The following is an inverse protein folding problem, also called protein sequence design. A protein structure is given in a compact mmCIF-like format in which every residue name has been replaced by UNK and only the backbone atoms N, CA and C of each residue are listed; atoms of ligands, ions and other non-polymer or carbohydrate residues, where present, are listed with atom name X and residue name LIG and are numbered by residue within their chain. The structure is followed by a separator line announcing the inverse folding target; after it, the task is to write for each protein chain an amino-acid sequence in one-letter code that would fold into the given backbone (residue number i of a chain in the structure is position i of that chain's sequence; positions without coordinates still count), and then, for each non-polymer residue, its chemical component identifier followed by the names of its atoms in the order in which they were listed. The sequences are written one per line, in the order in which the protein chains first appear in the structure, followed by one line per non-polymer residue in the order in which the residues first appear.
data_IF_366564986560
#
_entry.id   IF_366564986560
#
_cell.length_a   1.000
_cell.length_b   1.000
_cell.length_c   1.000
_cell.angle_alpha   90.00
_cell.angle_beta   90.00
_cell.angle_gamma   90.00
#
_symmetry.space_group_name_H-M   'P 1'
#
loop_
_entity.id
_entity.type
_entity.pdbx_description
1 polymer ?
#
# COMPACT_ATOMS: atom_id res chain seq x y z
N UNK A 1 3.75 8.51 21.24
CA UNK A 1 4.15 9.32 20.33
C UNK A 1 3.73 10.63 19.74
N UNK A 2 4.20 11.89 19.82
CA UNK A 2 4.05 12.88 19.19
C UNK A 2 3.61 12.95 17.62
N UNK A 3 3.16 12.66 16.83
CA UNK A 3 3.30 12.69 15.53
C UNK A 3 3.10 14.01 15.13
N UNK A 4 4.65 14.68 14.50
CA UNK A 4 4.64 15.50 14.23
C UNK A 4 4.26 15.96 12.70
N UNK A 5 2.93 16.29 12.60
CA UNK A 5 2.78 16.78 10.66
C UNK A 5 3.67 17.61 10.27
N UNK A 6 4.29 17.53 9.61
CA UNK A 6 5.22 18.33 8.76
C UNK A 6 3.96 19.38 7.69
N UNK A 7 4.43 20.29 7.31
CA UNK A 7 4.09 20.33 6.55
C UNK A 7 4.16 20.04 4.89
N UNK A 8 3.53 20.49 4.38
CA UNK A 8 3.27 19.51 2.88
C UNK A 8 4.59 20.49 1.90
N UNK A 9 5.65 20.07 1.13
CA UNK A 9 6.56 21.26 0.65
C UNK A 9 5.57 21.83 -0.13
N UNK A 10 6.02 23.40 -0.34
CA UNK A 10 5.74 23.89 -1.70
C UNK A 10 7.04 25.07 -1.99
N UNK A 11 7.39 25.32 -3.38
CA UNK A 11 8.35 26.31 -3.75
C UNK A 11 9.43 24.85 -4.02
N UNK A 12 9.28 23.69 -4.16
CA UNK A 12 10.32 22.42 -4.25
C UNK A 12 9.96 21.95 -5.46
N UNK A 13 11.28 21.92 -6.45
CA UNK A 13 11.81 21.94 -7.18
C UNK A 13 11.52 19.94 -7.47
N UNK A 14 11.67 19.54 -6.70
CA UNK A 14 11.35 17.95 -6.42
C UNK A 14 10.51 17.26 -6.30
N UNK A 15 9.26 18.01 -6.59
CA UNK A 15 7.25 17.76 -6.71
C UNK A 15 7.56 18.43 -8.29
N UNK A 16 6.44 17.90 -9.27
CA UNK A 16 6.19 17.94 -10.16
C UNK A 16 5.27 19.86 -10.13
N UNK A 17 5.11 20.51 -11.04
CA UNK A 17 4.41 22.23 -10.48
C UNK A 17 4.93 22.63 -9.03
N UNK A 18 6.28 22.47 -8.78
CA UNK A 18 7.17 22.47 -7.10
C UNK A 18 5.98 22.83 -5.76
N UNK A 19 4.84 21.80 -6.19
CA UNK A 19 4.06 21.57 -4.97
C UNK A 19 4.10 20.16 -4.94
N UNK A 20 3.91 19.63 -3.64
CA UNK A 20 3.71 18.18 -3.15
C UNK A 20 2.46 17.78 -3.91
N UNK A 21 1.27 18.73 -3.02
CA UNK A 21 -0.21 18.51 -3.14
C UNK A 21 -0.38 17.88 -4.23
N UNK A 22 -0.02 18.92 -5.73
CA UNK A 22 -0.36 19.14 -6.65
C UNK A 22 0.17 17.40 -7.49
N UNK A 23 1.52 18.03 -7.14
CA UNK A 23 2.04 16.65 -7.37
C UNK A 23 1.91 15.49 -6.95
N UNK A 24 1.10 14.75 -5.93
CA UNK A 24 0.38 13.66 -5.77
C UNK A 24 -0.72 13.22 -6.28
N UNK A 25 -1.76 14.80 -6.52
CA UNK A 25 -2.70 14.43 -6.88
C UNK A 25 -2.58 14.15 -8.57
N UNK A 26 -1.76 14.62 -9.18
CA UNK A 26 -1.34 14.18 -10.65
C UNK A 26 -1.43 12.98 -10.87
N UNK A 27 -0.01 11.71 -9.89
CA UNK A 27 0.32 11.07 -9.81
C UNK A 27 -0.65 9.91 -9.13
N UNK A 28 -1.16 10.08 -8.53
CA UNK A 28 -2.83 9.57 -7.83
C UNK A 28 -4.02 9.39 -9.27
N UNK A 29 -4.03 10.27 -9.62
CA UNK A 29 -4.97 10.26 -10.81
C UNK A 29 -4.54 9.81 -11.97
N UNK A 30 -3.45 10.14 -12.40
CA UNK A 30 -2.74 10.01 -13.83
C UNK A 30 -2.19 8.13 -13.75
N UNK A 31 -1.54 7.49 -12.63
CA UNK A 31 -1.29 5.95 -12.74
C UNK A 31 -1.77 5.40 -11.76
N UNK A 32 -2.37 5.79 -10.53
CA UNK A 32 -3.11 5.18 -9.70
C UNK A 32 -4.55 4.91 -9.85
N UNK A 33 -5.03 5.36 -10.44
CA UNK A 33 -6.85 5.63 -10.81
C UNK A 33 -6.92 5.21 -12.01
N UNK A 34 -6.05 5.47 -13.13
CA UNK A 34 -5.84 4.75 -14.20
C UNK A 34 -5.72 3.33 -14.24
N UNK A 35 -4.61 2.78 -13.70
CA UNK A 35 -4.23 1.42 -13.38
C UNK A 35 -5.41 0.93 -12.87
N UNK A 36 -6.05 1.39 -11.95
CA UNK A 36 -7.54 1.45 -10.66
C UNK A 36 -8.34 0.53 -11.90
N UNK A 37 -8.95 1.45 -12.82
CA UNK A 37 -10.01 1.63 -13.85
C UNK A 37 -9.36 0.56 -15.06
N UNK A 38 -8.47 0.32 -15.14
CA UNK A 38 -7.92 -0.97 -16.25
C UNK A 38 -8.09 -1.93 -15.43
N UNK A 39 -7.80 -2.33 -14.49
CA UNK A 39 -7.85 -3.78 -13.94
C UNK A 39 -9.30 -3.83 -13.29
N UNK A 40 -10.13 -3.08 -13.27
CA UNK A 40 -11.90 -3.02 -13.40
C UNK A 40 -12.50 -3.50 -14.18
N UNK A 41 -11.78 -2.70 -15.36
CA UNK A 41 -12.20 -3.10 -17.40
C UNK A 41 -12.05 -4.48 -17.53
N UNK A 42 -10.66 -4.76 -17.23
CA UNK A 42 -10.17 -6.18 -17.65
C UNK A 42 -11.19 -7.49 -16.98
N UNK A 43 -11.50 -6.79 -15.70
CA UNK A 43 -11.82 -8.17 -15.03
C UNK A 43 -13.70 -8.44 -15.66
N UNK A 44 -14.63 -7.11 -15.67
CA UNK A 44 -15.86 -7.18 -16.34
C UNK A 44 -15.89 -7.44 -17.55
N UNK A 45 -14.65 -7.35 -18.26
CA UNK A 45 -14.75 -8.01 -19.55
C UNK A 45 -14.91 -9.52 -19.92
N UNK A 46 -13.61 -9.68 -18.91
CA UNK A 46 -13.38 -11.29 -18.85
C UNK A 46 -14.93 -12.03 -18.10
N UNK A 47 -15.64 -11.02 -17.25
CA UNK A 47 -16.65 -11.84 -17.04
C UNK A 47 -18.07 -12.02 -18.25
N UNK A 48 -18.15 -10.65 -18.97
CA UNK A 48 -19.24 -10.67 -19.85
C UNK A 48 -18.63 -11.49 -21.26
N UNK A 49 -17.28 -11.91 -21.07
CA UNK A 49 -17.08 -12.82 -22.27
C UNK A 49 -17.18 -14.27 -21.95
N UNK A 50 -17.29 -14.63 -20.39
CA UNK A 50 -17.33 -16.14 -20.10
C UNK A 50 -15.96 -16.64 -20.08
N UNK A 51 -14.97 -15.69 -19.80
CA UNK A 51 -13.27 -16.16 -19.64
C UNK A 51 -12.98 -16.28 -18.18
N UNK A 52 -14.06 -14.83 -17.26
CA UNK A 52 -13.72 -14.82 -16.04
C UNK A 52 -14.70 -15.85 -14.90
N UNK A 53 -14.92 -16.52 -14.35
CA UNK A 53 -15.86 -17.68 -13.79
C UNK A 53 -16.16 -17.07 -12.64
N UNK A 54 -17.36 -16.84 -12.05
CA UNK A 54 -17.70 -16.40 -10.66
C UNK A 54 -18.49 -17.32 -9.94
N UNK A 55 -18.51 -17.05 -8.61
CA UNK A 55 -19.27 -17.66 -7.76
C UNK A 55 -20.37 -16.57 -7.12
N UNK A 56 -21.65 -16.92 -6.72
CA UNK A 56 -22.49 -15.80 -5.39
C UNK A 56 -22.29 -16.38 -4.36
N UNK A 57 -22.57 -15.52 -3.21
CA UNK A 57 -23.16 -15.40 -2.01
C UNK A 57 -24.73 -16.88 -1.93
N UNK A 58 -25.15 -16.75 -2.82
CA UNK A 58 -26.66 -18.26 -2.87
C UNK A 58 -26.24 -18.90 -3.26
N UNK A 59 -24.89 -19.13 -3.84
CA UNK A 59 -24.69 -20.69 -4.73
C UNK A 59 -23.43 -21.29 -3.63
N UNK A 60 -22.46 -20.59 -3.32
CA UNK A 60 -21.24 -20.89 -2.37
C UNK A 60 -21.20 -19.84 -0.99
N UNK A 61 -21.80 -20.05 0.04
CA UNK A 61 -21.47 -19.35 0.78
C UNK A 61 -20.37 -18.81 1.48
N UNK A 62 -19.49 -20.79 1.60
CA UNK A 62 -18.56 -21.07 2.47
C UNK A 62 -17.40 -20.29 2.01
N UNK A 63 -17.73 -20.22 0.74
CA UNK A 63 -16.43 -19.85 -0.17
C UNK A 63 -16.79 -17.84 -0.52
N UNK A 64 -17.68 -17.58 0.08
CA UNK A 64 -17.74 -16.44 0.01
C UNK A 64 -17.52 -15.58 1.49
N UNK A 65 -17.25 -16.62 2.47
CA UNK A 65 -16.71 -15.91 3.85
C UNK A 65 -15.26 -16.37 3.66
N UNK A 66 -14.74 -17.20 3.38
CA UNK A 66 -13.89 -18.04 3.38
C UNK A 66 -12.90 -16.83 2.49
N UNK A 67 -13.29 -15.97 1.60
CA UNK A 67 -12.37 -14.97 0.49
C UNK A 67 -12.58 -13.71 1.72
N UNK A 68 -13.39 -13.40 2.42
CA UNK A 68 -13.69 -12.03 3.19
C UNK A 68 -12.37 -12.78 4.31
N UNK A 69 -12.70 -13.56 5.16
CA UNK A 69 -11.42 -13.80 5.74
C UNK A 69 -9.57 -13.52 5.10
N UNK A 70 -9.86 -14.30 3.89
CA UNK A 70 -8.39 -14.38 3.42
C UNK A 70 -8.32 -13.29 2.61
N UNK A 71 -8.88 -12.29 2.40
CA UNK A 71 -8.60 -11.02 1.27
C UNK A 71 -7.12 -10.11 2.40
N UNK A 72 -7.40 -9.68 3.75
CA UNK A 72 -6.48 -9.23 4.37
C UNK A 72 -4.88 -9.95 4.48
N UNK A 73 -5.35 -11.07 4.36
CA UNK A 73 -3.70 -12.07 4.47
C UNK A 73 -2.99 -11.74 2.89
N UNK A 74 -4.42 -12.34 1.78
CA UNK A 74 -3.60 -12.20 0.25
C UNK A 74 -3.08 -10.68 0.43
N UNK A 75 -3.56 -9.62 0.68
CA UNK A 75 -3.40 -8.33 0.41
C UNK A 75 -2.31 -7.62 0.76
N UNK A 76 -2.11 -8.33 2.28
CA UNK A 76 -0.95 -7.91 3.35
C UNK A 76 0.05 -8.65 2.57
N UNK A 77 0.31 -10.13 2.53
CA UNK A 77 1.17 -10.68 2.14
C UNK A 77 1.82 -10.25 0.60
N UNK A 78 0.82 -10.03 -0.59
CA UNK A 78 1.06 -9.39 -1.63
C UNK A 78 1.78 -7.80 -1.61
N UNK A 79 1.06 -7.12 -0.90
CA UNK A 79 1.71 -5.70 -0.53
C UNK A 79 3.16 -6.13 -0.15
N UNK A 80 3.62 -7.01 0.98
CA UNK A 80 4.75 -6.76 1.54
C UNK A 80 6.33 -7.23 0.37
N UNK A 81 5.61 -8.51 -0.21
CA UNK A 81 6.71 -8.58 -1.07
C UNK A 81 6.89 -7.79 -2.33
N UNK A 82 6.07 -7.31 -2.72
CA UNK A 82 6.22 -6.43 -3.92
C UNK A 82 6.78 -5.08 -3.71
N UNK A 83 6.45 -4.61 -1.90
CA UNK A 83 6.98 -3.53 -1.60
C UNK A 83 8.48 -3.41 -1.54
N UNK A 84 8.93 -5.18 -0.70
CA UNK A 84 9.99 -5.10 -0.95
C UNK A 84 10.90 -5.53 -1.81
N UNK A 85 10.18 -5.55 -2.92
CA UNK A 85 11.22 -5.63 -4.13
C UNK A 85 11.47 -4.69 -5.03
N UNK A 86 10.25 -3.79 -4.71
CA UNK A 86 9.94 -2.23 -5.53
C UNK A 86 11.76 -1.60 -4.28
N UNK A 87 12.27 -1.85 -3.33
CA UNK A 87 13.48 -1.52 -2.69
C UNK A 87 14.82 -1.98 -2.73
N UNK A 88 14.84 -2.63 -3.93
CA UNK A 88 15.85 -3.06 -4.78
C UNK A 88 16.36 -2.28 -5.46
N UNK A 89 18.00 -1.94 -5.30
CA UNK A 89 18.37 -0.48 -5.70
C UNK A 89 18.14 -0.06 -7.25
N UNK A 90 17.63 -0.77 -8.06
CA UNK A 90 17.12 -0.28 -9.77
C UNK A 90 15.91 -0.33 -9.70
N UNK A 91 14.83 -0.89 -8.86
CA UNK A 91 13.65 -0.48 -9.22
C UNK A 91 13.09 1.14 -8.03
N UNK A 92 13.81 0.77 -6.74
CA UNK A 92 13.98 2.17 -6.21
C UNK A 92 14.19 3.43 -6.90
N UNK A 93 14.95 3.44 -7.60
CA UNK A 93 15.55 4.48 -8.29
C UNK A 93 14.99 4.95 -9.50
N UNK A 94 14.27 4.27 -9.83
CA UNK A 94 13.63 4.47 -11.05
C UNK A 94 12.56 4.43 -10.87
N UNK A 95 11.56 2.88 -10.42
CA UNK A 95 10.30 2.91 -9.45
C UNK A 95 9.79 4.05 -8.39
N UNK A 96 9.94 3.41 -7.50
CA UNK A 96 9.84 3.88 -6.24
C UNK A 96 9.97 5.18 -5.58
N UNK A 97 11.12 5.99 -5.83
CA UNK A 97 11.54 6.63 -5.79
C UNK A 97 10.29 8.04 -5.73
N UNK A 98 9.63 7.51 -6.98
CA UNK A 98 8.25 8.33 -6.85
C UNK A 98 7.76 8.49 -5.56
N UNK A 99 7.54 7.69 -5.36
CA UNK A 99 6.47 7.75 -3.58
C UNK A 99 6.75 7.89 -3.04
N UNK A 100 8.70 7.47 -2.24
CA UNK A 100 9.42 8.02 -1.49
C UNK A 100 9.86 9.44 -1.40
N UNK A 101 9.73 10.33 -2.43
CA UNK A 101 10.00 11.76 -2.32
C UNK A 101 8.78 12.47 -1.50
N UNK A 102 8.01 11.59 -0.94
CA UNK A 102 6.72 11.61 -0.11
C UNK A 102 7.19 11.43 1.45
N UNK A 103 8.44 12.07 1.66
CA UNK A 103 8.61 12.11 3.46
C UNK A 103 7.80 12.19 4.67
N UNK A 104 7.21 13.05 3.86
CA UNK A 104 5.94 14.09 4.61
C UNK A 104 4.85 13.51 4.15
N UNK A 105 4.09 12.21 4.18
CA UNK A 105 2.75 11.74 3.39
C UNK A 105 1.32 12.52 3.61
N UNK A 106 0.62 12.54 3.21
CA UNK A 106 -0.51 12.91 3.46
C UNK A 106 -1.45 12.17 2.25
N UNK A 107 -2.89 12.33 2.29
CA UNK A 107 -3.87 11.58 1.91
C UNK A 107 -3.82 11.09 0.20
N UNK A 108 -3.07 12.19 -0.42
CA UNK A 108 -3.03 11.84 -1.68
C UNK A 108 -1.90 11.30 -2.24
N UNK A 109 -0.73 11.13 -1.10
CA UNK A 109 0.63 10.15 -1.55
C UNK A 109 0.65 8.92 -1.46
N UNK A 110 -1.12 8.04 -1.15
CA UNK A 110 -1.04 7.07 -0.89
C UNK A 110 -0.55 6.62 -2.27
N UNK A 111 -1.46 6.59 -3.40
CA UNK A 111 -1.57 5.84 -4.93
C UNK A 111 -0.41 6.66 -5.48
N UNK A 112 -0.04 8.24 -4.87
CA UNK A 112 1.31 8.90 -5.83
C UNK A 112 2.47 8.05 -6.45
N UNK A 113 2.40 7.41 -7.34
CA UNK A 113 3.31 6.22 -7.80
C UNK A 113 3.53 6.33 -9.03
N UNK A 114 4.62 5.42 -9.55
CA UNK A 114 5.20 5.68 -11.03
C UNK A 114 4.14 4.41 -11.40
N UNK A 115 3.42 4.26 -12.72
CA UNK A 115 2.58 3.59 -13.52
C UNK A 115 3.14 2.29 -13.08
N UNK A 116 4.38 1.75 -13.17
CA UNK A 116 5.11 0.40 -13.07
C UNK A 116 4.58 0.22 -11.52
N UNK A 117 4.75 0.72 -10.91
CA UNK A 117 4.84 0.43 -9.69
C UNK A 117 3.32 0.33 -9.49
N UNK A 118 2.38 1.06 -9.57
CA UNK A 118 1.15 0.89 -9.45
C UNK A 118 0.79 -0.27 -9.65
N UNK A 119 0.97 -0.88 -11.58
CA UNK A 119 0.92 -2.04 -11.74
C UNK A 119 1.13 -3.17 -11.27
N UNK A 120 2.19 -3.43 -10.64
CA UNK A 120 2.30 -4.42 -9.42
C UNK A 120 2.01 -3.86 -8.41
N UNK A 121 1.83 -2.75 -7.49
CA UNK A 121 1.36 -3.03 -6.90
C UNK A 121 -0.28 -3.28 -6.49
N UNK A 122 -0.59 -2.37 -7.61
CA UNK A 122 -2.40 -2.93 -7.77
C UNK A 122 -2.93 -4.42 -8.21
N UNK A 123 -1.83 -5.16 -8.39
CA UNK A 123 -2.47 -6.44 -9.09
C UNK A 123 -2.59 -7.86 -8.35
N UNK A 124 -2.82 -7.71 -7.01
CA UNK A 124 -3.44 -8.48 -6.26
C UNK A 124 -5.06 -8.94 -6.40
N UNK A 125 -5.67 -8.33 -7.21
CA UNK A 125 -6.86 -8.74 -6.95
C UNK A 125 -7.03 -9.49 -8.77
N UNK A 126 -5.95 -9.42 -9.57
CA UNK A 126 -6.26 -10.25 -10.57
C UNK A 126 -5.98 -11.91 -10.10
N UNK A 127 -6.09 -12.39 -8.67
CA UNK A 127 -6.13 -13.47 -8.48
C UNK A 127 -7.41 -13.61 -8.65
N UNK A 128 -8.92 -13.16 -8.83
CA UNK A 128 -10.47 -12.90 -8.70
C UNK A 128 -10.35 -13.97 -10.56
N UNK A 129 -9.28 -13.75 -11.47
CA UNK A 129 -9.50 -13.89 -12.97
C UNK A 129 -9.15 -15.62 -13.01
N UNK A 130 -8.54 -16.56 -11.62
CA UNK A 130 -8.34 -17.38 -11.84
C UNK A 130 -8.69 -18.27 -10.78
N UNK A 131 -9.13 -17.47 -9.66
CA UNK A 131 -10.14 -18.76 -8.94
C UNK A 131 -11.31 -17.51 -8.56
N UNK A 132 -12.23 -18.57 -8.79
CA UNK A 132 -13.88 -17.78 -9.09
C UNK A 132 -14.36 -17.22 -7.53
N UNK A 133 -14.87 -16.38 -7.46
CA UNK A 133 -15.24 -15.21 -6.37
C UNK A 133 -16.60 -14.37 -6.92
N UNK A 134 -17.45 -14.16 -5.54
CA UNK A 134 -18.25 -13.26 -6.21
C UNK A 134 -17.65 -11.84 -6.31
N UNK A 135 -18.28 -11.06 -7.73
CA UNK A 135 -17.73 -9.90 -8.25
C UNK A 135 -17.65 -8.76 -7.14
N UNK A 136 -18.89 -8.84 -6.08
CA UNK A 136 -18.72 -8.12 -4.66
C UNK A 136 -17.22 -8.05 -4.14
N UNK A 137 -16.69 -9.40 -3.75
CA UNK A 137 -15.49 -9.60 -3.22
C UNK A 137 -14.48 -8.83 -3.89
N UNK A 138 -14.30 -9.08 -5.52
CA UNK A 138 -13.09 -8.47 -6.18
C UNK A 138 -13.50 -6.98 -6.20
N UNK A 139 -14.68 -6.23 -6.07
CA UNK A 139 -14.43 -4.85 -5.93
C UNK A 139 -14.33 -4.54 -4.62
N UNK A 140 -15.13 -5.18 -3.51
CA UNK A 140 -13.87 -5.11 -2.67
C UNK A 140 -12.30 -5.03 -2.39
N UNK A 141 -11.90 -6.06 -2.89
CA UNK A 141 -10.23 -6.23 -2.76
C UNK A 141 -10.02 -5.17 -3.42
N UNK A 142 -10.19 -5.10 -4.73
CA UNK A 142 -9.96 -3.75 -5.19
C UNK A 142 -10.16 -2.59 -4.26
N UNK A 143 -11.00 -1.87 -3.88
CA UNK A 143 -11.14 -1.07 -3.08
C UNK A 143 -10.14 -0.99 -2.02
N UNK A 144 -9.83 -2.22 -1.46
CA UNK A 144 -8.94 -2.18 -0.13
C UNK A 144 -7.58 -2.09 -0.90
N UNK A 145 -6.86 -2.68 -1.77
CA UNK A 145 -5.81 -1.87 -2.19
C UNK A 145 -5.51 -0.84 -2.69
N UNK A 146 -6.75 0.11 -3.29
CA UNK A 146 -6.50 1.50 -3.85
C UNK A 146 -6.89 2.95 -2.48
N UNK A 147 -7.28 2.33 -1.64
CA UNK A 147 -8.02 3.36 -1.05
C UNK A 147 -7.38 3.44 0.50
N UNK A 148 -7.03 2.05 0.85
CA UNK A 148 -6.24 1.60 2.18
C UNK A 148 -4.75 2.63 2.19
N UNK A 149 -3.93 2.80 1.52
CA UNK A 149 -3.45 3.51 1.01
C UNK A 149 -3.54 5.21 1.63
N UNK A 150 -4.31 6.00 1.17
CA UNK A 150 -5.06 7.08 1.52
C UNK A 150 -5.22 7.06 3.42
N UNK A 151 -5.59 5.71 4.12
CA UNK A 151 -5.55 6.12 5.27
C UNK A 151 -4.52 6.07 6.23
N UNK A 152 -3.33 4.89 5.53
CA UNK A 152 -2.41 4.86 6.38
C UNK A 152 -1.01 6.06 5.70
N UNK A 153 -1.47 6.82 5.28
CA UNK A 153 -0.38 8.11 4.96
C UNK A 153 -1.39 9.86 5.11
N UNK A 154 -2.51 8.95 5.89
CA UNK A 154 -3.60 10.44 6.47
C UNK A 154 -3.13 11.25 7.64
N UNK A 155 -2.15 10.89 8.49
CA UNK A 155 -1.67 11.48 9.58
C UNK A 155 -2.34 11.09 10.90
N UNK A 156 -3.36 9.83 10.37
CA UNK A 156 -4.57 9.55 11.53
C UNK A 156 -3.72 8.44 12.03
N UNK A 157 -3.64 7.92 13.00
CA UNK A 157 -3.13 6.32 13.89
C UNK A 157 -4.54 5.50 13.88
N UNK A 158 -5.51 6.38 14.50
CA UNK A 158 -6.78 5.67 15.06
C UNK A 158 -7.87 6.29 14.84
N UNK A 159 -9.26 5.74 14.46
CA UNK A 159 -10.53 6.19 14.30
C UNK A 159 -11.06 5.44 15.81
N UNK A 160 -11.46 6.49 16.83
CA UNK A 160 -11.68 6.16 17.96
C UNK A 160 -13.34 6.61 18.11
N UNK A 161 -14.09 6.03 19.09
CA UNK A 161 -15.05 6.44 19.64
C UNK A 161 -15.04 6.28 20.80
N UNK A 162 -15.15 7.85 21.81
CA UNK A 162 -15.01 8.08 23.00
C UNK A 162 -13.61 7.41 23.65
N UNK A 163 -13.36 6.23 24.33
CA UNK A 163 -12.21 6.04 25.24
C UNK A 163 -12.05 4.36 24.33
N UNK A 164 -12.89 4.18 22.94
CA UNK A 164 -12.86 2.57 22.34
C UNK A 164 -12.55 2.93 20.77
N UNK A 165 -11.03 2.24 20.94
CA UNK A 165 -10.32 2.15 19.51
C UNK A 165 -11.41 1.24 18.47
N UNK A 166 -11.73 2.05 17.46
CA UNK A 166 -12.66 1.18 16.51
C UNK A 166 -11.83 0.83 15.59
N UNK A 167 -11.03 1.25 14.66
CA UNK A 167 -9.51 1.12 13.83
C UNK A 167 -8.72 1.96 14.17
N UNK A 168 -7.16 0.97 13.87
CA UNK A 168 -5.92 1.23 13.40
C UNK A 168 -5.60 1.58 11.82
N UNK A 169 -5.35 2.86 11.57
CA UNK A 169 -5.31 2.83 10.08
C UNK A 169 -3.02 2.50 9.85
N UNK A 170 -2.38 1.81 11.01
CA UNK A 170 -1.19 1.91 10.43
C UNK A 170 -0.42 3.33 10.30
N UNK A 171 -0.67 4.15 9.77
CA UNK A 171 -0.55 5.65 9.85
C UNK A 171 0.96 5.46 10.35
N UNK A 172 1.15 5.16 11.79
CA UNK A 172 2.28 5.98 12.17
C UNK A 172 3.76 4.77 12.03
N UNK A 173 3.11 3.41 11.48
CA UNK A 173 4.03 1.99 11.00
C UNK A 173 4.66 2.59 9.62
N UNK A 174 3.91 3.02 8.84
CA UNK A 174 3.97 3.14 7.33
C UNK A 174 5.22 4.53 7.31
N UNK A 175 4.77 5.73 7.93
CA UNK A 175 5.77 6.73 8.40
C UNK A 175 6.93 6.74 8.50
N UNK A 176 7.10 5.51 9.89
CA UNK A 176 8.42 5.08 9.63
C UNK A 176 9.49 4.39 8.80
N UNK A 177 8.42 3.76 7.41
CA UNK A 177 8.97 3.49 6.34
C UNK A 177 9.72 4.78 5.58
N UNK A 178 8.49 5.53 5.55
CA UNK A 178 8.99 6.35 4.78
C UNK A 178 9.97 7.76 5.12
N UNK A 179 10.44 7.46 6.50
CA UNK A 179 11.42 8.39 6.98
C UNK A 179 12.81 7.49 6.93
N UNK A 180 12.50 6.14 7.05
CA UNK A 180 13.76 5.31 7.22
C UNK A 180 14.24 3.88 6.12
N UNK A 181 13.05 3.97 5.31
CA UNK A 181 13.37 3.42 3.95
C UNK A 181 13.47 2.01 4.36
N UNK A 182 14.36 1.22 5.04
CA UNK A 182 14.47 -0.10 5.20
C UNK A 182 14.15 -0.67 6.62
N UNK A 183 12.70 -0.27 6.91
CA UNK A 183 11.90 -1.01 7.49
C UNK A 183 10.69 -1.04 7.27
N UNK A 184 9.43 -1.85 7.93
CA UNK A 184 8.25 -1.73 7.74
C UNK A 184 7.29 -1.69 6.39
N UNK A 185 8.23 -2.33 5.47
CA UNK A 185 7.31 -3.20 4.12
C UNK A 185 6.20 -3.56 3.60
N UNK A 186 5.40 -3.63 5.10
CA UNK A 186 4.26 -4.17 4.91
C UNK A 186 2.80 -3.91 5.16
N UNK A 187 1.89 -3.60 5.80
CA UNK A 187 1.07 -3.40 6.29
C UNK A 187 0.44 -4.04 7.59
N UNK A 188 -0.03 -3.97 8.64
CA UNK A 188 0.09 -4.35 10.03
C UNK A 188 -1.37 -5.77 9.58
N UNK A 189 -1.87 -6.43 8.81
CA UNK A 189 -2.61 -7.58 8.24
C UNK A 189 -2.12 -8.90 8.52
N UNK A 190 -0.66 -8.57 7.84
CA UNK A 190 0.16 -10.31 8.63
C UNK A 190 1.75 -9.47 8.72
N UNK A 191 2.25 -10.09 9.97
CA UNK A 191 3.25 -9.77 10.82
C UNK A 191 4.65 -10.10 10.12
N UNK A 192 4.38 -10.04 8.62
CA UNK A 192 5.92 -10.48 7.96
C UNK A 192 6.98 -9.22 8.13
N UNK A 193 6.79 -8.44 8.50
CA UNK A 193 7.83 -7.74 9.27
C UNK A 193 8.61 -8.10 10.57
N UNK A 194 7.86 -8.86 11.25
CA UNK A 194 8.37 -9.47 12.64
C UNK A 194 9.09 -10.55 12.20
N UNK A 195 8.75 -11.43 11.42
CA UNK A 195 9.01 -12.50 10.87
C UNK A 195 10.25 -12.47 10.18
N UNK A 196 10.72 -11.42 9.23
CA UNK A 196 11.71 -11.01 8.20
C UNK A 196 12.61 -10.12 9.03
N UNK A 197 12.39 -9.78 10.43
CA UNK A 197 13.68 -8.65 11.08
C UNK A 197 13.30 -7.81 10.65
N UNK A 198 12.46 -7.02 9.78
CA UNK A 198 12.54 -5.68 9.28
C UNK A 198 11.06 -4.59 9.98
N UNK A 199 10.71 -5.24 11.30
CA UNK A 199 9.77 -4.19 11.83
C UNK A 199 10.47 -2.93 13.07
N UNK A 200 9.81 -2.04 12.88
CA UNK A 200 10.34 -0.75 13.98
C UNK A 200 9.21 -0.06 14.02
N UNK A 201 9.44 -0.01 15.59
CA UNK A 201 8.54 0.10 16.72
C UNK A 201 8.64 1.66 16.71
N UNK A 202 9.62 2.39 16.48
CA UNK A 202 9.50 3.78 16.24
C UNK A 202 10.63 4.11 17.71
N UNK A 203 11.08 2.86 18.57
CA UNK A 203 12.38 3.45 19.74
C UNK A 203 13.72 4.13 18.91
N UNK A 204 14.32 4.04 20.36
CA UNK A 204 15.85 4.11 19.93
C UNK A 204 16.72 3.46 19.22
N UNK A 205 16.25 2.13 19.99
CA UNK A 205 17.05 1.00 20.11
C UNK A 205 16.47 0.30 18.49
N UNK A 206 15.18 0.34 18.05
CA UNK A 206 14.91 -0.12 16.55
C UNK A 206 16.13 0.95 15.99
N UNK A 207 15.99 2.36 15.92
CA UNK A 207 16.59 3.19 15.13
C UNK A 207 17.80 2.65 14.78
N UNK A 208 18.46 2.59 16.21
CA UNK A 208 20.10 2.22 16.11
C UNK A 208 20.31 0.74 15.71
N UNK A 209 19.72 -0.03 15.74
CA UNK A 209 19.82 -1.30 14.85
C UNK A 209 19.36 -1.49 13.34
N UNK A 210 18.25 -0.64 13.04
CA UNK A 210 18.14 -0.64 11.46
C UNK A 210 19.60 0.68 10.90
N UNK A 211 19.86 1.58 11.72
CA UNK A 211 21.10 2.31 11.41
C UNK A 211 22.62 0.94 11.57
N UNK A 212 22.55 0.30 12.00
CA UNK A 212 23.71 -0.77 12.09
C UNK A 212 23.26 -1.23 10.80
N UNK A 213 22.68 -2.21 10.41
CA UNK A 213 22.08 -3.22 9.36
C UNK A 213 22.32 -2.22 7.88
N UNK A 214 22.12 -0.84 7.85
CA UNK A 214 22.34 -0.07 6.67
C UNK A 214 23.77 0.24 6.42
N UNK A 215 24.37 0.35 7.65
CA UNK A 215 26.04 0.42 7.46
C UNK A 215 26.85 -0.83 7.12
N UNK A 216 26.26 -1.62 7.64
CA UNK A 216 26.71 -3.09 7.03
C UNK A 216 26.43 -3.85 5.54
N UNK A 217 25.55 -3.01 5.55
CA UNK A 217 25.15 -3.41 3.83
C UNK A 217 26.03 -2.58 3.13
N UNK A 218 26.28 -1.77 3.26
CA UNK A 218 26.80 -0.55 2.41
C UNK A 218 28.75 -0.80 2.29
N UNK A 219 29.05 -1.83 3.27
CA UNK A 219 30.30 -2.16 3.28
C UNK A 219 30.51 -3.56 2.79
N UNK A 220 29.82 -4.35 1.79
CA UNK A 220 29.44 -5.10 1.30
C UNK A 220 29.63 -4.53 0.10
#
# INVERSE_FOLDING_TARGET
FKFLKKEMAKNNKKFKFSNQVYDNIFWSVFSGVTIWTFYEAIYWYGIANGIVKTSSFQSSPVQFFLWIICLPLIRGTHFYFIHRLLHVPFLYKHVHVTHHRNVNTGPWSGISMHPVENIIYQSSPLIHIFIPSDPMIFTLHLILVTLNPAFTHSGFEQIKNKKTKLLDSADFHHQLHHRYFDCNYGNMDVPLDVWFGTHHDGSEEATKAMRLRMKGAATK
#
